data_IF_596639593079
#
_entry.id   IF_596639593079
#
_cell.length_a   1.000
_cell.length_b   1.000
_cell.length_c   1.000
_cell.angle_alpha   90.00
_cell.angle_beta   90.00
_cell.angle_gamma   90.00
#
_symmetry.space_group_name_H-M   'P 1'
#
loop_
_entity.id
_entity.type
_entity.pdbx_description
1 polymer ?
#
# COMPACT_ATOMS: atom_id res chain seq x y z
N UNK A 1 -10.00 -10.29 -0.84
CA UNK A 1 -8.74 -9.60 -0.12
C UNK A 1 -7.73 -9.45 -0.45
N UNK A 2 -6.75 -8.48 -0.75
CA UNK A 2 -5.51 -8.76 -0.70
C UNK A 2 -4.42 -8.04 0.69
N UNK A 3 -3.64 -8.20 0.54
CA UNK A 3 -2.48 -7.78 1.18
C UNK A 3 -1.36 -6.53 1.07
N UNK A 4 -0.59 -5.75 1.42
CA UNK A 4 0.45 -5.06 1.31
C UNK A 4 1.40 -6.29 1.74
N UNK A 5 2.75 -5.46 1.12
CA UNK A 5 4.12 -5.67 1.19
C UNK A 5 3.99 -5.44 2.54
N UNK A 6 3.69 -4.85 3.67
CA UNK A 6 3.72 -4.72 5.00
C UNK A 6 2.47 -5.45 5.87
N UNK A 7 2.02 -6.48 4.91
CA UNK A 7 0.73 -7.43 5.52
C UNK A 7 -0.71 -6.51 6.10
N UNK A 8 -0.34 -5.36 5.66
CA UNK A 8 -2.10 -4.54 5.98
C UNK A 8 -3.13 -4.64 4.69
N UNK A 9 -4.51 -5.28 4.84
CA UNK A 9 -5.33 -5.52 4.39
C UNK A 9 -5.79 -4.59 3.32
N UNK A 10 -5.90 -4.69 1.85
CA UNK A 10 -6.47 -3.64 0.63
C UNK A 10 -7.11 -4.13 0.06
N UNK A 11 -8.74 -3.51 -0.61
CA UNK A 11 -9.20 -3.57 -1.71
C UNK A 11 -8.54 -3.28 -3.07
N UNK A 12 -8.38 -4.12 -3.59
CA UNK A 12 -8.00 -3.99 -4.80
C UNK A 12 -9.53 -3.84 -5.79
N UNK A 13 -8.90 -2.69 -6.58
CA UNK A 13 -10.01 -2.31 -7.77
C UNK A 13 -8.80 -2.40 -9.05
N UNK A 14 -9.95 -3.33 -9.82
CA UNK A 14 -9.20 -3.38 -11.73
C UNK A 14 -9.56 -2.49 -12.31
N UNK A 15 -8.93 -1.96 -13.21
CA UNK A 15 -9.25 -0.59 -14.59
C UNK A 15 -10.00 -1.53 -15.79
N UNK A 16 -9.72 -2.90 -15.94
CA UNK A 16 -10.31 -3.92 -17.02
C UNK A 16 -10.40 -4.98 -16.50
N UNK A 17 -11.29 -5.74 -16.97
CA UNK A 17 -11.87 -6.99 -17.00
C UNK A 17 -10.55 -8.51 -17.20
N UNK A 18 -9.41 -8.02 -18.30
CA UNK A 18 -8.70 -8.62 -18.42
C UNK A 18 -7.35 -8.74 -17.44
N UNK A 19 -7.38 -6.85 -17.00
CA UNK A 19 -7.03 -7.11 -15.90
C UNK A 19 -7.33 -7.92 -14.32
N UNK A 20 -8.25 -7.99 -14.15
CA UNK A 20 -8.69 -8.74 -13.00
C UNK A 20 -8.63 -10.32 -13.94
N UNK A 21 -8.76 -10.84 -14.67
CA UNK A 21 -8.41 -12.19 -15.10
C UNK A 21 -7.62 -12.67 -15.04
N UNK A 22 -6.44 -11.59 -15.49
CA UNK A 22 -5.34 -11.97 -15.47
C UNK A 22 -4.73 -12.81 -14.08
N UNK A 23 -5.35 -11.77 -13.02
CA UNK A 23 -4.98 -11.95 -11.88
C UNK A 23 -5.57 -12.63 -10.79
N UNK A 24 -6.74 -13.01 -11.11
CA UNK A 24 -7.76 -13.46 -10.07
C UNK A 24 -8.04 -14.87 -10.70
N UNK A 25 -7.60 -15.20 -12.48
CA UNK A 25 -7.77 -16.50 -13.07
C UNK A 25 -9.61 -15.89 -14.02
N UNK A 26 -9.24 -16.86 -14.97
CA UNK A 26 -10.89 -16.63 -15.87
C UNK A 26 -11.76 -17.46 -15.51
N UNK A 27 -11.38 -18.08 -14.50
CA UNK A 27 -13.10 -19.00 -13.37
C UNK A 27 -13.48 -18.11 -12.39
N UNK A 28 -12.72 -17.34 -11.95
CA UNK A 28 -13.51 -16.19 -10.96
C UNK A 28 -14.43 -15.74 -10.89
N UNK A 29 -15.62 -15.66 -10.27
CA UNK A 29 -16.93 -15.26 -10.63
C UNK A 29 -16.56 -13.66 -10.10
N UNK A 30 -17.15 -12.36 -11.21
CA UNK A 30 -17.07 -10.94 -10.40
C UNK A 30 -18.23 -10.41 -10.86
N UNK A 31 -18.25 -9.65 -10.49
CA UNK A 31 -19.50 -8.27 -10.26
C UNK A 31 -18.78 -6.74 -10.56
N UNK A 32 -19.61 -5.71 -11.39
CA UNK A 32 -19.17 -4.37 -11.20
C UNK A 32 -19.74 -4.26 -10.00
N UNK A 33 -18.84 -3.72 -9.62
CA UNK A 33 -18.93 -2.78 -8.32
C UNK A 33 -18.66 -1.13 -8.44
N UNK A 34 -19.55 0.02 -8.18
CA UNK A 34 -18.66 1.20 -7.67
C UNK A 34 -18.06 1.71 -6.58
N UNK A 35 -17.30 2.63 -6.93
CA UNK A 35 -16.18 2.39 -5.58
C UNK A 35 -16.91 2.77 -4.32
N UNK A 36 -17.69 3.40 -3.97
CA UNK A 36 -18.44 3.54 -3.02
C UNK A 36 -19.13 2.49 -2.11
N UNK A 37 -20.17 1.67 -2.59
CA UNK A 37 -20.37 0.14 -2.87
C UNK A 37 -18.96 -0.87 -2.33
N UNK A 38 -18.25 -0.32 -3.06
CA UNK A 38 -16.47 -1.74 -2.55
C UNK A 38 -16.03 -0.92 -1.52
N UNK A 39 -16.36 0.10 -1.28
CA UNK A 39 -15.91 0.85 -0.10
C UNK A 39 -16.45 0.78 1.26
N UNK A 40 -17.49 0.57 1.00
CA UNK A 40 -18.51 0.55 2.19
C UNK A 40 -18.61 -1.01 2.68
N UNK A 41 -17.83 -2.09 1.47
CA UNK A 41 -18.27 -3.74 2.27
C UNK A 41 -16.35 -3.86 2.51
N UNK A 42 -15.71 -3.42 2.22
CA UNK A 42 -14.40 -3.21 2.03
C UNK A 42 -13.78 -2.72 3.92
N UNK A 43 -14.56 -1.51 4.97
CA UNK A 43 -14.63 -0.93 5.33
C UNK A 43 -14.41 -1.79 6.86
N UNK A 44 -15.69 -2.77 7.33
CA UNK A 44 -16.00 -3.70 8.13
C UNK A 44 -15.22 -5.38 7.97
N UNK A 45 -13.60 -4.81 6.98
CA UNK A 45 -12.90 -6.44 6.50
C UNK A 45 -11.68 -5.66 7.20
N UNK A 46 -11.98 -4.41 7.61
CA UNK A 46 -10.59 -3.55 7.99
C UNK A 46 -9.50 -3.27 6.84
N UNK A 47 -10.21 -3.24 5.60
CA UNK A 47 -9.35 -2.75 4.46
C UNK A 47 -10.04 -1.02 4.29
N UNK A 48 -9.61 -0.03 4.84
CA UNK A 48 -9.37 1.33 4.34
C UNK A 48 -9.16 1.98 2.98
N UNK A 49 -8.28 1.19 2.92
CA UNK A 49 -7.67 1.90 1.52
C UNK A 49 -7.94 0.82 0.37
N UNK A 50 -8.25 1.36 -1.19
CA UNK A 50 -8.47 0.61 -2.07
C UNK A 50 -7.50 0.76 -3.13
N UNK A 51 -6.39 0.09 -3.55
CA UNK A 51 -5.99 -0.22 -4.50
C UNK A 51 -5.94 -0.47 -6.05
N UNK A 52 -6.07 0.36 -7.09
CA UNK A 52 -6.45 0.33 -8.36
C UNK A 52 -5.23 -0.37 -9.11
N UNK A 53 -5.25 -1.41 -9.61
CA UNK A 53 -4.42 -2.01 -11.12
C UNK A 53 -3.30 -2.31 -10.04
N UNK A 54 -2.78 -3.09 -8.93
CA UNK A 54 -1.65 -3.93 -8.48
C UNK A 54 -0.85 -4.14 -9.10
N UNK A 55 0.39 -3.72 -8.33
CA UNK A 55 2.00 -4.45 -9.15
C UNK A 55 1.85 -5.57 -8.03
N UNK A 56 1.80 -6.90 -8.63
CA UNK A 56 1.46 -8.04 -7.76
C UNK A 56 2.99 -8.22 -7.64
N UNK A 57 3.99 -7.49 -7.81
CA UNK A 57 5.43 -7.36 -7.37
C UNK A 57 6.12 -5.93 -6.77
N UNK A 58 6.01 -6.35 -5.83
CA UNK A 58 6.92 -5.54 -5.05
C UNK A 58 7.88 -4.38 -5.77
N UNK A 59 7.77 -3.10 -5.32
CA UNK A 59 8.27 -1.95 -6.02
C UNK A 59 9.56 -2.02 -5.51
N UNK A 60 10.79 -1.73 -6.04
CA UNK A 60 12.25 -1.55 -5.50
C UNK A 60 11.91 -0.61 -4.58
N UNK A 61 12.65 -0.68 -2.87
CA UNK A 61 12.79 -0.34 -2.42
C UNK A 61 13.75 1.29 -2.43
N UNK A 62 12.95 2.26 -2.57
CA UNK A 62 13.44 3.54 -2.50
C UNK A 62 14.97 3.76 -1.57
N UNK A 63 15.85 3.98 -1.58
CA UNK A 63 17.15 3.90 -0.92
C UNK A 63 17.24 4.90 0.29
N UNK A 64 17.18 5.08 1.81
CA UNK A 64 17.29 5.64 2.53
C UNK A 64 18.59 6.55 2.52
N UNK A 65 18.75 7.70 2.27
CA UNK A 65 20.05 8.36 3.14
C UNK A 65 20.28 8.05 4.42
N UNK A 66 21.25 7.72 4.76
CA UNK A 66 21.37 7.48 6.28
C UNK A 66 20.98 9.50 6.74
N UNK A 67 20.12 9.25 7.81
CA UNK A 67 19.99 10.83 8.49
C UNK A 67 21.71 10.85 8.86
N UNK A 68 22.15 12.25 8.85
CA UNK A 68 23.24 12.29 9.06
C UNK A 68 23.77 12.67 10.89
N UNK A 69 24.45 12.16 11.28
CA UNK A 69 24.61 11.68 12.56
C UNK A 69 24.38 12.99 13.50
N UNK A 70 23.82 13.13 14.44
CA UNK A 70 23.49 14.10 15.21
C UNK A 70 24.62 15.22 15.78
N UNK A 71 25.11 16.13 15.18
CA UNK A 71 26.32 17.14 15.64
C UNK A 71 26.21 16.92 16.39
N UNK A 72 27.26 16.57 17.87
CA UNK A 72 27.32 16.67 19.02
C UNK A 72 27.64 18.07 19.33
N UNK A 73 26.64 19.36 19.86
CA UNK A 73 26.76 20.13 20.40
C UNK A 73 27.70 20.40 21.16
N UNK A 74 28.69 20.86 20.71
CA UNK A 74 29.64 21.58 21.72
C UNK A 74 29.66 22.40 22.20
N UNK A 75 29.45 21.67 23.88
CA UNK A 75 29.26 22.66 25.07
C UNK A 75 30.08 23.77 24.77
N UNK A 76 30.03 25.42 25.29
CA UNK A 76 30.96 25.66 25.47
C UNK A 76 31.71 25.97 26.94
N UNK A 77 32.96 25.91 26.48
CA UNK A 77 33.81 25.40 28.15
C UNK A 77 33.50 26.86 28.52
N UNK A 78 33.27 27.30 29.86
CA UNK A 78 33.40 28.57 30.02
C UNK A 78 34.14 29.17 30.99
N UNK A 79 35.29 29.61 31.22
CA UNK A 79 36.94 29.16 31.92
C UNK A 79 36.35 30.84 32.89
N UNK A 80 36.85 30.54 34.27
CA UNK A 80 36.80 31.61 35.52
C UNK A 80 37.47 32.61 34.88
#
# INVERSE_FOLDING_TARGET
MFRTPLGTRTAVAFTSEMALSRVLGPAQPWIRLGEAALRAMALPLGADRITVDPLLTARRPRPVSPAAPPESAKRPVVAC
#
